data_IF_026628946634
#
_entry.id   IF_026628946634
#
_cell.length_a   1.000
_cell.length_b   1.000
_cell.length_c   1.000
_cell.angle_alpha   90.00
_cell.angle_beta   90.00
_cell.angle_gamma   90.00
#
_symmetry.space_group_name_H-M   'P 1'
#
loop_
_entity.id
_entity.type
_entity.pdbx_description
1 polymer ?
#
# COMPACT_ATOMS: atom_id res chain seq x y z
N UNK A 1 24.92 -9.90 28.68
CA UNK A 1 25.93 -10.15 28.06
C UNK A 1 25.84 -11.30 26.45
N UNK A 2 25.15 -10.76 25.48
CA UNK A 2 25.28 -9.71 24.64
C UNK A 2 25.04 -10.25 23.08
N UNK A 3 24.67 -9.33 22.42
CA UNK A 3 24.46 -9.63 20.62
C UNK A 3 23.59 -10.76 19.95
N UNK A 4 22.63 -10.21 19.15
CA UNK A 4 22.80 -10.25 17.95
C UNK A 4 21.37 -9.35 17.37
N UNK A 5 22.07 -8.60 16.95
CA UNK A 5 21.35 -7.44 15.93
C UNK A 5 21.46 -7.68 14.69
N UNK A 6 20.63 -8.50 13.82
CA UNK A 6 20.78 -8.51 12.67
C UNK A 6 19.96 -7.61 11.71
N UNK A 7 20.80 -6.47 11.22
CA UNK A 7 20.28 -5.25 10.12
C UNK A 7 20.41 -5.86 9.15
N UNK A 8 19.61 -5.84 7.99
CA UNK A 8 20.23 -6.15 6.55
C UNK A 8 20.94 -5.11 6.23
N UNK A 9 22.25 -5.33 5.38
CA UNK A 9 22.83 -4.48 4.77
C UNK A 9 22.71 -3.81 3.75
N UNK A 10 21.93 -2.45 3.88
CA UNK A 10 21.31 -1.69 2.75
C UNK A 10 22.61 -1.83 1.75
N UNK A 11 22.96 -1.64 0.37
CA UNK A 11 23.97 -2.08 -0.64
C UNK A 11 23.72 -0.24 -0.81
N UNK A 12 24.42 0.78 0.05
CA UNK A 12 25.44 1.38 -0.36
C UNK A 12 25.90 1.54 -1.61
N UNK A 13 25.62 2.09 -3.00
CA UNK A 13 25.98 2.48 -4.01
C UNK A 13 26.84 4.14 -3.53
N UNK A 14 27.73 4.02 -3.09
CA UNK A 14 28.55 5.30 -2.60
C UNK A 14 29.10 5.29 -4.37
N UNK A 15 28.37 6.08 -5.20
CA UNK A 15 29.07 7.17 -6.44
C UNK A 15 29.76 8.11 -5.99
N UNK A 16 31.49 7.41 -5.89
CA UNK A 16 32.44 8.42 -5.98
C UNK A 16 32.48 9.26 -7.08
N UNK A 17 32.70 10.23 -7.01
CA UNK A 17 33.02 11.54 -8.53
C UNK A 17 33.96 11.42 -9.01
N UNK A 18 34.41 9.69 -9.13
CA UNK A 18 36.20 9.72 -9.90
C UNK A 18 36.69 8.19 -10.63
N UNK A 19 35.24 7.98 -11.60
CA UNK A 19 35.29 7.27 -12.72
C UNK A 19 35.45 7.79 -13.76
N UNK A 20 36.69 8.11 -13.95
CA UNK A 20 36.79 8.35 -15.79
C UNK A 20 37.07 6.98 -16.17
N UNK A 21 36.62 7.64 -17.58
CA UNK A 21 36.39 6.54 -18.46
C UNK A 21 38.39 6.29 -19.17
N UNK A 22 38.69 5.02 -19.05
CA UNK A 22 40.13 5.00 -19.80
C UNK A 22 39.70 3.81 -20.46
N UNK A 23 39.07 3.83 -21.78
CA UNK A 23 39.28 2.97 -22.78
C UNK A 23 40.53 2.69 -24.11
N UNK A 24 41.18 1.46 -23.55
CA UNK A 24 42.72 1.56 -24.50
C UNK A 24 41.98 0.03 -24.70
N UNK A 25 42.22 -0.25 -26.34
CA UNK A 25 42.33 -1.24 -27.03
C UNK A 25 43.26 -2.50 -26.85
N UNK A 26 43.43 -3.30 -25.73
CA UNK A 26 44.70 -4.31 -26.68
C UNK A 26 43.98 -5.43 -27.00
N UNK A 27 44.17 -6.37 -28.43
CA UNK A 27 43.54 -7.34 -28.34
C UNK A 27 44.30 -8.67 -27.76
N UNK A 28 43.52 -9.24 -27.29
CA UNK A 28 44.21 -10.88 -27.18
C UNK A 28 43.36 -12.06 -26.26
N UNK A 29 43.55 -13.17 -27.07
CA UNK A 29 42.26 -14.11 -26.67
C UNK A 29 42.58 -14.38 -25.09
N UNK A 30 41.18 -14.37 -24.69
CA UNK A 30 40.63 -15.10 -23.05
C UNK A 30 39.40 -15.48 -23.17
N UNK A 31 38.86 -16.55 -23.22
CA UNK A 31 37.89 -17.43 -23.23
C UNK A 31 37.13 -16.80 -21.66
N UNK A 32 36.56 -15.72 -21.97
CA UNK A 32 35.48 -14.83 -21.19
C UNK A 32 33.90 -15.58 -21.37
N UNK A 33 33.74 -17.09 -20.36
CA UNK A 33 32.34 -17.47 -20.31
C UNK A 33 31.68 -16.00 -19.91
N UNK A 34 30.60 -15.83 -20.53
CA UNK A 34 29.57 -15.04 -20.08
C UNK A 34 29.29 -14.74 -18.77
N UNK A 35 30.04 -13.81 -17.65
CA UNK A 35 29.25 -14.14 -16.14
C UNK A 35 27.93 -13.18 -16.33
N UNK A 36 27.33 -13.68 -15.14
CA UNK A 36 25.88 -13.11 -15.00
C UNK A 36 25.79 -12.06 -14.89
N UNK A 37 26.13 -10.74 -15.45
CA UNK A 37 26.12 -9.26 -15.22
C UNK A 37 24.81 -8.95 -15.62
N UNK A 38 24.31 -9.60 -16.51
CA UNK A 38 22.63 -9.79 -16.62
C UNK A 38 21.61 -10.19 -15.75
N UNK A 39 22.13 -11.18 -14.95
CA UNK A 39 21.23 -11.32 -13.47
C UNK A 39 21.44 -10.23 -12.40
N UNK A 40 22.27 -9.89 -12.30
CA UNK A 40 22.90 -8.32 -11.17
C UNK A 40 21.59 -7.15 -11.74
N UNK A 41 21.85 -7.22 -13.10
CA UNK A 41 20.78 -6.19 -13.48
C UNK A 41 19.37 -6.07 -13.08
N UNK A 42 18.89 -7.76 -13.46
CA UNK A 42 17.31 -7.67 -13.39
C UNK A 42 16.62 -7.69 -12.06
N UNK A 43 17.80 -8.09 -10.72
CA UNK A 43 16.98 -8.10 -9.93
C UNK A 43 17.63 -6.39 -8.79
N UNK A 44 17.94 -5.43 -9.68
CA UNK A 44 17.99 -4.13 -9.74
C UNK A 44 17.27 -3.18 -10.50
N UNK A 45 16.35 -3.69 -11.29
CA UNK A 45 15.24 -3.39 -12.07
C UNK A 45 13.82 -3.91 -11.64
N UNK A 46 13.48 -4.80 -10.83
CA UNK A 46 12.19 -5.11 -10.35
C UNK A 46 12.07 -4.95 -8.63
N UNK A 47 11.94 -3.89 -8.21
CA UNK A 47 11.73 -4.09 -6.50
C UNK A 47 10.63 -4.97 -6.33
N UNK A 48 10.67 -5.80 -5.72
CA UNK A 48 9.13 -6.31 -5.60
C UNK A 48 8.15 -5.70 -4.63
N UNK A 49 6.60 -5.74 -4.27
CA UNK A 49 6.22 -5.42 -3.81
C UNK A 49 4.96 -5.87 -2.81
N UNK A 50 5.01 -5.95 -1.89
CA UNK A 50 4.63 -6.46 -1.06
C UNK A 50 3.65 -5.67 0.06
N UNK A 51 2.69 -6.25 0.15
CA UNK A 51 1.95 -5.62 1.50
C UNK A 51 1.31 -6.87 2.72
N UNK A 52 1.58 -6.10 4.01
CA UNK A 52 1.07 -6.82 4.98
C UNK A 52 -0.11 -6.05 5.77
N UNK A 53 -1.33 -7.11 5.42
CA UNK A 53 -2.57 -6.71 5.60
C UNK A 53 -3.11 -7.36 6.85
N UNK A 54 -4.10 -6.88 7.64
CA UNK A 54 -4.51 -7.07 8.63
C UNK A 54 -6.05 -6.79 8.64
N UNK A 55 -7.22 -7.75 8.51
CA UNK A 55 -8.53 -6.89 8.81
C UNK A 55 -8.77 -7.60 10.54
N UNK A 56 -9.06 -6.65 10.89
CA UNK A 56 -9.15 -6.76 11.94
C UNK A 56 -11.13 -7.38 12.96
N UNK A 57 -11.71 -7.36 11.71
CA UNK A 57 -13.26 -7.58 11.48
C UNK A 57 -13.71 -9.02 11.21
N UNK A 58 -12.63 -9.30 10.41
CA UNK A 58 -12.97 -11.01 9.91
C UNK A 58 -11.33 -11.59 11.04
N UNK A 59 -10.33 -10.87 11.63
CA UNK A 59 -9.14 -12.08 11.96
C UNK A 59 -8.58 -11.83 11.05
N UNK A 60 -8.65 -12.26 10.08
CA UNK A 60 -7.66 -12.51 8.87
C UNK A 60 -6.38 -11.85 8.53
N UNK A 61 -4.82 -12.12 8.16
CA UNK A 61 -3.94 -11.60 8.14
C UNK A 61 -3.62 -12.48 6.87
N UNK A 62 -2.61 -11.53 6.07
CA UNK A 62 -2.39 -11.63 4.48
C UNK A 62 -0.90 -11.11 4.59
N UNK A 63 0.19 -11.93 4.08
CA UNK A 63 1.75 -10.99 3.32
C UNK A 63 1.74 -11.70 2.30
N UNK A 64 1.91 -11.13 1.15
CA UNK A 64 2.00 -11.17 0.28
C UNK A 64 2.79 -10.36 -0.87
N UNK A 65 3.18 -10.97 -1.96
CA UNK A 65 3.82 -9.91 -2.99
C UNK A 65 3.39 -10.08 -4.14
N UNK A 66 2.39 -8.61 -4.20
CA UNK A 66 1.41 -8.78 -5.31
C UNK A 66 2.26 -8.32 -6.64
N UNK A 67 3.34 -8.16 -6.41
CA UNK A 67 4.25 -7.32 -7.86
C UNK A 67 5.58 -7.80 -7.99
N UNK A 68 6.09 -8.79 -9.05
CA UNK A 68 7.12 -8.93 -9.07
C UNK A 68 7.42 -9.60 -10.69
N UNK A 69 8.59 -8.49 -10.93
CA UNK A 69 9.62 -9.36 -12.12
C UNK A 69 8.61 -8.41 -13.81
N UNK A 70 8.23 -7.19 -12.87
CA UNK A 70 7.43 -6.17 -14.25
C UNK A 70 5.81 -6.74 -14.20
N UNK A 71 5.14 -7.73 -13.22
CA UNK A 71 3.98 -7.87 -13.22
C UNK A 71 3.63 -8.39 -11.95
N UNK A 72 1.96 -8.01 -12.10
CA UNK A 72 1.03 -8.34 -11.03
C UNK A 72 0.90 -9.64 -11.07
N UNK A 73 0.95 -10.22 -9.58
CA UNK A 73 0.58 -11.62 -9.47
C UNK A 73 -0.92 -11.96 -9.21
N UNK A 74 -1.28 -12.54 -9.81
CA UNK A 74 -2.72 -12.94 -10.24
C UNK A 74 -3.12 -13.66 -8.98
N UNK A 75 -2.34 -14.52 -8.68
CA UNK A 75 -3.19 -15.30 -6.76
C UNK A 75 -2.95 -14.15 -5.69
N UNK A 76 -1.71 -13.52 -5.69
CA UNK A 76 -2.09 -12.62 -4.57
C UNK A 76 -2.96 -11.56 -4.85
N UNK A 77 -3.29 -10.82 -5.94
CA UNK A 77 -4.55 -10.08 -6.37
C UNK A 77 -5.64 -10.69 -5.43
N UNK A 78 -6.09 -12.06 -6.05
CA UNK A 78 -7.07 -12.93 -5.55
C UNK A 78 -7.29 -12.71 -3.88
N UNK A 79 -5.93 -13.13 -2.94
CA UNK A 79 -6.25 -13.29 -1.86
C UNK A 79 -6.03 -11.72 -1.81
N UNK A 80 -5.61 -10.75 -1.84
CA UNK A 80 -6.01 -9.74 -1.43
C UNK A 80 -7.40 -8.75 -1.37
N UNK A 81 -8.22 -9.41 -2.96
CA UNK A 81 -9.70 -9.42 -2.99
C UNK A 81 -10.68 -9.97 -1.71
N UNK A 82 -9.99 -11.15 -1.34
CA UNK A 82 -10.69 -11.60 -0.34
C UNK A 82 -10.31 -11.28 0.85
N UNK A 83 -9.87 -10.63 1.26
CA UNK A 83 -9.07 -10.06 2.42
C UNK A 83 -9.67 -8.62 2.95
N UNK A 84 -10.08 -8.11 1.60
CA UNK A 84 -10.40 -6.65 1.35
C UNK A 84 -11.91 -6.90 1.69
N UNK A 85 -12.81 -7.95 1.33
CA UNK A 85 -14.13 -8.40 0.39
C UNK A 85 -14.90 -7.58 1.14
N UNK A 86 -15.99 -7.77 1.63
CA UNK A 86 -17.10 -6.96 2.10
C UNK A 86 -17.38 -8.19 3.64
N UNK A 87 -17.30 -8.05 4.22
CA UNK A 87 -17.36 -8.90 5.72
C UNK A 87 -18.88 -8.97 6.12
N UNK A 88 -19.90 -8.41 5.65
CA UNK A 88 -21.32 -8.36 6.19
C UNK A 88 -22.01 -9.18 4.85
N UNK A 89 -21.40 -9.48 3.33
CA UNK A 89 -22.16 -10.40 2.51
C UNK A 89 -21.20 -11.16 2.16
N UNK A 90 -20.09 -11.59 2.39
CA UNK A 90 -18.89 -11.90 1.96
C UNK A 90 -18.57 -11.66 0.77
N UNK A 91 -18.99 -11.05 -0.33
CA UNK A 91 -19.40 -10.47 -1.60
C UNK A 91 -17.61 -9.81 -2.13
N UNK A 92 -16.97 -11.00 -2.61
CA UNK A 92 -15.72 -10.45 -3.43
C UNK A 92 -15.34 -9.68 -4.25
N UNK A 93 -14.78 -8.45 -4.58
CA UNK A 93 -14.95 -7.86 -5.56
C UNK A 93 -13.50 -7.41 -6.12
N UNK A 94 -12.35 -7.55 -6.94
CA UNK A 94 -11.66 -6.71 -7.57
C UNK A 94 -11.17 -5.33 -7.03
N UNK A 95 -10.42 -5.42 -6.06
CA UNK A 95 -9.62 -4.17 -5.41
C UNK A 95 -8.63 -3.71 -6.74
N UNK A 96 -8.83 -2.40 -7.32
CA UNK A 96 -7.82 -1.78 -7.98
C UNK A 96 -6.32 -1.52 -7.44
N UNK A 97 -5.46 -2.06 -8.62
CA UNK A 97 -4.21 -2.41 -8.42
C UNK A 97 -3.63 -1.03 -7.81
N UNK A 98 -3.99 0.12 -8.67
CA UNK A 98 -3.71 1.68 -7.60
C UNK A 98 -3.63 1.71 -6.73
N UNK A 99 -4.80 1.16 -5.94
CA UNK A 99 -4.90 1.15 -4.31
C UNK A 99 -3.76 0.62 -3.53
N UNK A 100 -3.20 -0.53 -4.32
CA UNK A 100 -2.64 -1.34 -3.66
C UNK A 100 -1.40 -0.58 -4.06
N UNK A 101 -0.64 -0.34 -5.20
CA UNK A 101 0.15 0.82 -5.06
C UNK A 101 0.60 1.85 -3.84
N UNK A 102 -0.70 2.72 -3.92
CA UNK A 102 -0.64 4.01 -2.67
C UNK A 102 -0.77 3.15 -1.87
N UNK A 103 -1.24 2.12 -1.27
CA UNK A 103 -1.07 1.39 0.22
C UNK A 103 0.41 1.21 0.16
N UNK A 104 1.30 0.64 -0.45
CA UNK A 104 2.91 0.02 -0.90
C UNK A 104 3.26 1.58 -0.63
N UNK A 105 3.42 2.90 -1.50
CA UNK A 105 4.02 3.81 -1.16
C UNK A 105 3.64 4.35 0.18
N UNK A 106 2.66 4.20 0.60
CA UNK A 106 2.43 4.62 2.00
C UNK A 106 3.53 3.88 2.67
N UNK A 107 3.39 2.85 2.80
CA UNK A 107 4.06 1.87 4.10
C UNK A 107 5.44 1.96 3.97
N UNK A 108 6.12 2.30 2.58
CA UNK A 108 7.57 2.88 2.37
C UNK A 108 8.21 4.10 2.91
N UNK A 109 6.88 4.89 2.20
CA UNK A 109 7.36 6.82 3.43
C UNK A 109 7.26 6.71 4.52
N UNK A 110 6.51 5.79 5.23
CA UNK A 110 6.45 5.65 6.58
C UNK A 110 7.40 4.20 7.26
N UNK A 111 8.08 4.09 5.78
CA UNK A 111 9.26 2.54 6.59
C UNK A 111 8.63 1.80 7.64
N UNK A 112 7.35 1.61 7.81
CA UNK A 112 6.81 0.62 8.35
C UNK A 112 6.91 -0.73 7.83
N UNK A 113 6.99 -1.71 8.94
CA UNK A 113 6.82 -2.95 9.06
C UNK A 113 5.49 -3.52 9.65
N UNK A 114 5.00 -2.85 10.23
CA UNK A 114 3.45 -3.37 11.03
C UNK A 114 2.39 -3.53 9.37
N UNK A 115 1.44 -4.46 9.71
CA UNK A 115 0.39 -4.33 9.04
C UNK A 115 -0.97 -3.51 8.74
N UNK A 116 -1.07 -2.88 7.45
CA UNK A 116 -2.16 -1.88 7.57
C UNK A 116 -3.62 -3.02 7.98
N UNK A 117 -3.96 -2.18 9.32
CA UNK A 117 -4.91 -2.44 9.54
C UNK A 117 -6.69 -2.13 8.29
N UNK A 118 -6.96 -3.05 7.57
CA UNK A 118 -8.37 -2.75 6.74
C UNK A 118 -9.52 -3.07 7.67
N UNK A 119 -9.94 -1.66 8.03
CA UNK A 119 -11.34 -1.43 8.56
C UNK A 119 -12.28 -1.75 7.73
N UNK A 120 -12.22 -1.32 6.09
CA UNK A 120 -13.24 -1.58 5.44
C UNK A 120 -12.36 -1.59 3.85
N UNK A 121 -12.47 -2.39 3.16
CA UNK A 121 -12.02 -2.40 1.63
C UNK A 121 -12.94 -2.46 0.94
N UNK A 122 -13.92 -3.07 0.09
CA UNK A 122 -14.69 -3.30 -0.79
C UNK A 122 -15.99 -3.61 -0.13
N UNK A 123 -17.28 -2.75 -0.59
CA UNK A 123 -18.79 -2.68 0.39
C UNK A 123 -19.41 -3.10 -0.74
N UNK A 124 -19.91 -4.07 -0.54
CA UNK A 124 -21.78 -4.65 -1.46
C UNK A 124 -22.40 -3.09 -1.45
N UNK A 125 -23.19 -3.25 -2.41
CA UNK A 125 -24.08 -2.08 -2.52
C UNK A 125 -25.31 -2.52 -1.26
N UNK A 126 -25.46 -3.30 -1.14
CA UNK A 126 -26.33 -3.70 0.40
C UNK A 126 -25.72 -3.25 1.51
N UNK A 127 -24.67 -3.32 1.82
CA UNK A 127 -23.54 -2.89 2.84
C UNK A 127 -23.97 -1.02 2.63
N UNK A 128 -23.45 -0.52 1.45
CA UNK A 128 -23.22 0.88 1.60
C UNK A 128 -24.80 1.74 1.74
N UNK A 129 -26.00 0.94 1.32
CA UNK A 129 -27.15 1.27 2.01
C UNK A 129 -27.46 1.24 3.14
N UNK A 130 -27.35 0.39 3.99
CA UNK A 130 -27.36 -0.07 5.05
C UNK A 130 -26.75 1.26 5.76
N UNK A 131 -25.28 1.33 5.35
CA UNK A 131 -24.37 3.01 6.51
C UNK A 131 -25.05 4.00 5.86
N UNK A 132 -25.63 4.16 4.75
CA UNK A 132 -26.55 5.57 5.04
C UNK A 132 -27.63 5.79 5.26
N UNK A 133 -28.44 4.25 5.75
CA UNK A 133 -29.57 4.20 6.13
C UNK A 133 -29.13 4.77 7.96
N UNK A 134 -27.80 4.28 8.39
CA UNK A 134 -27.91 4.33 9.77
C UNK A 134 -27.28 5.69 10.10
N UNK A 135 -27.23 6.18 9.02
CA UNK A 135 -26.17 8.13 9.30
C UNK A 135 -24.95 8.21 9.36
N UNK A 136 -24.29 6.65 8.38
CA UNK A 136 -22.51 6.97 8.75
C UNK A 136 -21.96 7.51 7.95
N UNK A 137 -22.62 8.29 6.96
CA UNK A 137 -21.87 9.20 6.06
C UNK A 137 -21.22 8.82 4.68
N UNK A 138 -21.90 7.50 4.48
CA UNK A 138 -21.66 7.23 3.20
C UNK A 138 -22.57 7.54 2.14
N UNK A 139 -21.22 7.77 1.23
CA UNK A 139 -21.83 8.18 -0.11
C UNK A 139 -22.41 7.66 -1.06
N UNK A 140 -23.63 7.72 -1.96
CA UNK A 140 -24.42 6.81 -3.28
C UNK A 140 -23.46 6.13 -3.51
N UNK A 141 -23.01 7.16 -4.24
CA UNK A 141 -22.07 6.60 -5.42
C UNK A 141 -20.32 6.20 -4.58
N UNK A 142 -19.91 5.81 -3.57
CA UNK A 142 -19.05 5.29 -2.75
C UNK A 142 -17.79 4.38 -3.79
N UNK A 143 -16.48 5.20 -3.60
CA UNK A 143 -15.43 3.93 -4.34
C UNK A 143 -15.16 3.16 -3.68
N UNK A 144 -15.41 2.72 -2.40
CA UNK A 144 -15.59 1.47 -1.82
C UNK A 144 -16.87 0.43 -2.38
N UNK A 145 -17.58 0.25 -3.41
CA UNK A 145 -18.43 -0.20 -4.48
C UNK A 145 -17.47 -0.56 -6.07
N UNK A 146 -16.93 -0.04 -5.83
CA UNK A 146 -16.19 -0.11 -7.49
C UNK A 146 -15.12 -0.94 -7.18
N UNK A 147 -14.42 -0.96 -5.25
CA UNK A 147 -12.84 -1.72 -5.40
C UNK A 147 -12.18 -0.64 -4.93
N UNK A 148 -12.01 0.74 -5.11
CA UNK A 148 -11.12 1.52 -5.62
C UNK A 148 -11.08 2.06 -4.29
N UNK A 149 -11.51 2.04 -2.86
CA UNK A 149 -11.62 2.95 -1.42
C UNK A 149 -11.26 1.78 -0.57
N UNK A 150 -10.25 2.28 0.18
CA UNK A 150 -10.11 1.61 1.62
C UNK A 150 -10.03 2.66 3.02
N UNK A 151 -10.88 2.20 3.94
CA UNK A 151 -10.53 2.77 4.78
C UNK A 151 -9.42 1.97 5.94
N UNK A 152 -8.28 2.75 6.52
CA UNK A 152 -7.40 2.29 6.91
C UNK A 152 -6.39 2.99 8.25
N UNK A 153 -6.03 2.14 9.22
CA UNK A 153 -5.41 2.42 10.20
C UNK A 153 -3.67 1.75 10.09
N UNK A 154 -2.85 2.08 10.82
CA UNK A 154 -1.48 1.36 11.22
C UNK A 154 -1.07 1.35 12.32
N UNK A 155 -1.21 0.69 13.14
CA UNK A 155 -1.12 0.32 14.83
C UNK A 155 1.08 0.45 14.67
N UNK A 156 1.59 1.39 15.86
CA UNK A 156 2.43 2.01 15.85
C UNK A 156 2.39 3.16 15.31
N UNK A 157 1.72 3.77 14.20
CA UNK A 157 1.61 5.18 13.58
C UNK A 157 0.11 5.86 14.11
N UNK A 158 1.15 7.00 14.17
CA UNK A 158 -0.08 8.01 14.76
C UNK A 158 -0.85 8.42 13.51
N UNK A 159 -2.14 8.40 13.68
CA UNK A 159 -3.18 8.39 12.59
C UNK A 159 -3.27 10.10 11.86
N UNK A 160 -2.00 10.76 12.19
CA UNK A 160 -2.19 12.44 12.02
C UNK A 160 -0.97 12.25 11.16
N UNK A 161 -0.03 11.42 11.08
CA UNK A 161 1.22 11.21 9.91
C UNK A 161 0.65 10.13 9.10
N UNK A 162 0.15 9.10 9.35
CA UNK A 162 -0.84 8.20 8.04
C UNK A 162 -1.42 9.44 7.39
N UNK A 163 -2.37 10.07 7.82
CA UNK A 163 -3.03 10.84 6.97
C UNK A 163 -2.00 12.11 6.35
N UNK A 164 -0.88 11.96 6.95
CA UNK A 164 -0.17 13.14 6.00
C UNK A 164 0.67 12.72 5.24
N UNK A 165 1.59 11.61 5.27
CA UNK A 165 1.69 10.56 4.25
C UNK A 165 0.86 10.41 3.28
N UNK A 166 -0.50 10.05 3.58
CA UNK A 166 -1.25 10.30 2.33
C UNK A 166 -1.57 11.12 1.67
N UNK A 167 -1.70 12.23 2.16
CA UNK A 167 -1.86 13.56 1.46
C UNK A 167 -1.06 13.95 0.20
N UNK A 168 0.37 13.75 0.98
CA UNK A 168 1.34 14.33 0.07
C UNK A 168 1.98 13.45 -1.01
N UNK A 169 1.44 11.55 -0.93
CA UNK A 169 1.67 11.10 -2.24
C UNK A 169 0.26 11.58 -3.52
N UNK A 170 -0.55 12.24 -2.69
CA UNK A 170 -1.35 12.63 -3.85
C UNK A 170 -1.81 11.76 -5.12
N UNK A 171 -2.04 10.38 -4.31
CA UNK A 171 -2.97 9.25 -5.05
C UNK A 171 -4.33 9.16 -5.65
N UNK A 172 -4.98 10.16 -4.95
CA UNK A 172 -6.38 10.42 -5.04
C UNK A 172 -7.00 10.97 -3.65
N UNK A 173 -7.87 10.38 -3.01
CA UNK A 173 -8.92 10.97 -2.27
C UNK A 173 -8.41 10.78 -1.03
N UNK A 174 -8.35 11.67 -0.04
CA UNK A 174 -8.15 11.76 1.69
C UNK A 174 -9.10 11.85 2.40
N UNK A 175 -9.67 11.20 3.28
CA UNK A 175 -10.87 11.06 4.29
C UNK A 175 -9.98 10.98 5.71
N UNK A 176 -10.25 12.39 6.47
CA UNK A 176 -9.74 11.63 7.93
C UNK A 176 -10.89 11.53 9.14
N UNK A 177 -10.72 10.54 9.65
CA UNK A 177 -12.15 10.06 10.85
C UNK A 177 -11.76 9.80 12.07
N UNK A 178 -10.57 10.80 12.86
CA UNK A 178 -10.17 11.11 14.21
C UNK A 178 -10.97 10.38 14.98
N UNK A 179 -12.15 10.33 14.75
CA UNK A 179 -12.81 9.56 16.31
C UNK A 179 -13.12 8.51 16.35
N UNK A 180 -13.26 7.87 14.58
CA UNK A 180 -13.55 6.64 14.69
C UNK A 180 -12.03 5.78 14.22
N UNK A 181 -10.84 6.19 13.95
CA UNK A 181 -9.22 5.90 13.93
C UNK A 181 -8.83 5.29 13.35
N UNK A 182 -9.44 5.76 12.00
CA UNK A 182 -8.73 5.28 10.61
C UNK A 182 -8.54 6.93 9.85
N UNK A 183 -8.23 6.25 8.54
CA UNK A 183 -7.88 7.34 7.11
C UNK A 183 -9.12 6.53 6.43
N UNK A 184 -9.48 7.51 5.38
CA UNK A 184 -10.26 6.72 4.43
C UNK A 184 -9.04 7.18 2.94
N UNK A 185 -8.90 6.22 2.17
CA UNK A 185 -7.75 6.70 0.86
C UNK A 185 -8.50 5.66 -0.15
N UNK A 186 -8.44 7.04 -1.37
CA UNK A 186 -9.29 6.38 -2.86
C UNK A 186 -8.43 6.53 -3.81
N UNK A 187 -8.31 6.13 -5.32
CA UNK A 187 -7.48 6.16 -6.41
C UNK A 187 -8.49 7.14 -7.18
N UNK A 188 -9.58 7.82 -6.60
CA UNK A 188 -10.05 8.71 -7.37
C UNK A 188 -9.96 10.20 -7.74
N UNK A 189 -10.62 11.43 -7.86
CA UNK A 189 -9.88 12.97 -8.16
C UNK A 189 -9.44 12.87 -6.85
N UNK A 190 -7.98 13.48 -6.75
CA UNK A 190 -7.64 14.18 -5.51
C UNK A 190 -8.66 15.24 -5.18
N UNK A 191 -8.88 14.73 -3.78
CA UNK A 191 -9.79 15.49 -2.60
C UNK A 191 -9.51 14.97 -1.09
N UNK A 192 -10.20 16.31 -0.27
CA UNK A 192 -9.48 16.09 1.20
C UNK A 192 -10.54 16.44 2.06
N UNK A 193 -10.90 16.06 3.21
CA UNK A 193 -12.21 15.81 3.77
C UNK A 193 -11.77 15.86 4.99
N UNK A 194 -12.48 16.15 6.29
CA UNK A 194 -12.50 15.30 7.56
C UNK A 194 -14.14 14.95 7.79
N UNK A 195 -14.43 14.24 8.90
CA UNK A 195 -15.53 13.65 8.88
C UNK A 195 -15.85 14.57 10.64
N UNK A 196 -16.61 15.83 10.10
CA UNK A 196 -17.19 16.48 11.19
C UNK A 196 -18.71 15.47 11.54
N UNK A 197 -18.55 15.37 12.93
CA UNK A 197 -20.15 15.70 13.19
C UNK A 197 -19.96 16.72 13.73
N UNK A 198 -20.98 18.00 13.64
CA UNK A 198 -21.13 19.13 14.17
C UNK A 198 -21.57 19.02 15.27
N UNK A 199 -21.54 19.15 16.34
CA UNK A 199 -22.24 19.35 17.32
C UNK A 199 -23.28 20.09 17.29
N UNK A 200 -24.60 20.01 16.99
CA UNK A 200 -25.59 20.93 16.99
C UNK A 200 -25.58 22.17 18.36
N UNK A 201 -25.17 23.28 18.39
CA UNK A 201 -25.46 24.23 19.36
C UNK A 201 -27.05 23.93 19.55
N UNK A 202 -27.25 23.82 20.74
CA UNK A 202 -28.90 23.99 21.18
C UNK A 202 -28.32 25.37 21.79
N UNK A 203 -29.09 26.16 20.84
CA UNK A 203 -29.92 27.61 21.31
C UNK A 203 -31.30 27.68 21.55
#
# INVERSE_FOLDING_TARGET
MSFFNNTPDICRVQLSRRSFIGLVFFSGLASLAPTPVFGAIRDCISSERSLLLYNPNTRESLHTTYWSNGRYVQRALGDINHIMRDRRTGEIKQIDTRLLDLLYAIGTELKTQEPFHIISGYRSSRTNELLRKRGKGAAKHSLHIQGEAADIRLPGCRLSSLRRVAFNLKGGGVGYYRRDRFIHIDVGPIRYWSGRRTRKAKK
#
